data_IF_413491857476
#
_entry.id   IF_413491857476
#
_cell.length_a   1.000
_cell.length_b   1.000
_cell.length_c   1.000
_cell.angle_alpha   90.00
_cell.angle_beta   90.00
_cell.angle_gamma   90.00
#
_symmetry.space_group_name_H-M   'P 1'
#
loop_
_entity.id
_entity.type
_entity.pdbx_description
1 polymer ?
#
# COMPACT_ATOMS: atom_id res chain seq x y z
N UNK A 1 16.26 -21.21 11.97
CA UNK A 1 15.28 -20.72 11.62
C UNK A 1 15.44 -20.37 10.18
N UNK A 2 14.56 -20.53 8.68
CA UNK A 2 14.66 -19.20 8.08
C UNK A 2 13.96 -17.75 8.34
N UNK A 3 14.64 -16.84 7.95
CA UNK A 3 14.09 -15.19 8.12
C UNK A 3 12.75 -15.52 7.36
N UNK A 4 11.93 -14.42 7.42
CA UNK A 4 10.69 -14.64 7.00
C UNK A 4 10.46 -13.13 6.04
N UNK A 5 9.50 -13.20 4.48
CA UNK A 5 9.54 -12.30 3.56
C UNK A 5 8.18 -11.88 4.16
N UNK A 6 7.49 -10.90 4.43
CA UNK A 6 6.41 -10.72 4.29
C UNK A 6 5.60 -10.43 2.97
N UNK A 7 4.87 -11.32 2.46
CA UNK A 7 4.26 -10.67 1.04
C UNK A 7 2.67 -10.90 1.37
N UNK A 8 2.40 -9.27 1.24
CA UNK A 8 0.73 -8.97 2.02
C UNK A 8 0.11 -8.97 0.40
N UNK A 9 -1.37 -10.43 0.45
CA UNK A 9 -2.45 -10.70 -0.81
C UNK A 9 -3.23 -9.43 -0.56
N UNK A 10 -3.42 -8.21 -1.96
CA UNK A 10 -4.33 -8.03 -2.24
C UNK A 10 -5.00 -7.23 -3.09
N UNK A 11 -3.88 -8.44 -4.20
CA UNK A 11 -4.47 -7.94 -5.34
C UNK A 11 -5.32 -7.91 -6.51
N UNK A 12 -6.32 -8.82 -5.97
CA UNK A 12 -7.78 -8.93 -5.93
C UNK A 12 -8.31 -7.85 -5.33
N UNK A 13 -8.26 -7.65 -4.81
CA UNK A 13 -9.02 -6.22 -4.29
C UNK A 13 -8.82 -5.01 -4.75
N UNK A 14 -7.20 -4.97 -5.60
CA UNK A 14 -6.83 -4.09 -5.91
C UNK A 14 -7.07 -3.80 -7.63
N UNK A 15 -7.64 -4.95 -8.15
CA UNK A 15 -8.01 -4.81 -9.22
C UNK A 15 -9.79 -4.52 -9.25
N UNK A 16 -10.64 -4.96 -8.46
CA UNK A 16 -12.19 -4.85 -8.03
C UNK A 16 -11.98 -2.94 -8.38
N UNK A 17 -11.33 -2.06 -7.84
CA UNK A 17 -11.08 -1.15 -8.59
C UNK A 17 -11.06 -0.39 -10.03
N UNK A 18 -11.19 -1.56 -10.73
CA UNK A 18 -11.45 -1.04 -12.10
C UNK A 18 -12.83 -1.48 -12.48
N UNK A 19 -13.54 -2.13 -11.66
CA UNK A 19 -14.76 -2.04 -12.32
C UNK A 19 -15.98 -1.01 -12.01
N UNK A 20 -15.29 0.43 -11.11
CA UNK A 20 -15.62 1.48 -11.06
C UNK A 20 -15.60 1.95 -12.10
N UNK A 21 -14.85 1.57 -13.29
CA UNK A 21 -14.96 2.39 -14.49
C UNK A 21 -15.36 1.38 -15.87
N UNK A 22 -15.78 0.60 -15.17
CA UNK A 22 -16.93 -0.44 -16.57
C UNK A 22 -15.83 -1.40 -16.81
N UNK A 23 -14.88 -1.79 -16.34
CA UNK A 23 -13.97 -3.03 -16.42
C UNK A 23 -14.39 -4.06 -15.73
N UNK A 24 -14.83 -4.81 -16.33
CA UNK A 24 -14.89 -6.43 -15.80
C UNK A 24 -13.76 -7.20 -15.73
N UNK A 25 -13.39 -7.46 -14.44
CA UNK A 25 -12.43 -7.74 -13.47
C UNK A 25 -12.56 -9.11 -13.02
N UNK A 26 -11.63 -10.01 -12.73
CA UNK A 26 -11.87 -11.42 -11.56
C UNK A 26 -12.51 -10.86 -10.70
N UNK A 27 -12.86 -11.72 -9.70
CA UNK A 27 -13.25 -11.20 -8.62
C UNK A 27 -12.07 -11.26 -7.41
N UNK A 28 -12.03 -10.97 -6.17
CA UNK A 28 -10.79 -10.99 -5.10
C UNK A 28 -10.11 -12.65 -5.08
N UNK A 29 -11.16 -13.54 -4.82
CA UNK A 29 -10.98 -14.81 -4.84
C UNK A 29 -10.98 -15.61 -5.64
N UNK A 30 -11.21 -15.07 -7.32
CA UNK A 30 -11.11 -16.01 -8.14
C UNK A 30 -10.14 -16.85 -8.03
N UNK A 31 -9.98 -18.05 -8.93
CA UNK A 31 -8.76 -18.96 -9.02
C UNK A 31 -7.68 -18.25 -9.76
N UNK A 32 -7.45 -17.53 -10.58
CA UNK A 32 -6.90 -16.95 -12.02
C UNK A 32 -6.31 -15.93 -10.78
N UNK A 33 -6.71 -15.33 -9.91
CA UNK A 33 -5.94 -14.14 -8.73
C UNK A 33 -5.12 -15.31 -8.09
N UNK A 34 -5.84 -15.60 -7.42
CA UNK A 34 -4.55 -16.93 -6.59
C UNK A 34 -3.61 -17.50 -6.97
N UNK A 35 -3.38 -17.98 -8.49
CA UNK A 35 -2.56 -18.23 -9.09
C UNK A 35 -1.27 -17.57 -9.45
N UNK A 36 -2.23 -16.05 -9.79
CA UNK A 36 -0.93 -14.72 -9.63
C UNK A 36 0.01 -15.00 -8.79
N UNK A 37 -0.63 -14.42 -7.23
CA UNK A 37 -0.42 -14.19 -6.11
C UNK A 37 0.52 -15.47 -6.35
N UNK A 38 0.33 -16.71 -5.87
CA UNK A 38 0.97 -17.84 -6.16
C UNK A 38 2.60 -17.89 -6.65
N UNK A 39 2.36 -17.33 -7.66
CA UNK A 39 3.53 -16.78 -9.22
C UNK A 39 4.28 -16.12 -8.61
N UNK A 40 3.53 -14.90 -8.56
CA UNK A 40 4.64 -13.97 -7.43
C UNK A 40 5.30 -14.19 -6.39
N UNK A 41 5.08 -15.50 -5.54
CA UNK A 41 5.29 -15.75 -4.33
C UNK A 41 6.72 -16.48 -4.91
N UNK A 42 5.84 -17.15 -5.68
CA UNK A 42 7.03 -18.10 -6.26
C UNK A 42 8.40 -17.70 -6.66
N UNK A 43 8.11 -16.35 -7.53
CA UNK A 43 9.17 -15.46 -8.12
C UNK A 43 9.92 -14.61 -7.25
N UNK A 44 9.73 -14.26 -6.51
CA UNK A 44 9.79 -13.20 -4.71
C UNK A 44 10.62 -14.51 -4.45
N UNK A 45 10.40 -15.90 -4.09
CA UNK A 45 11.05 -16.49 -3.29
C UNK A 45 12.39 -16.79 -3.66
N UNK A 46 12.60 -17.12 -5.02
CA UNK A 46 13.32 -17.81 -5.98
C UNK A 46 14.59 -16.69 -5.73
N UNK A 47 13.82 -15.69 -5.84
CA UNK A 47 14.53 -14.13 -6.01
C UNK A 47 15.51 -13.79 -4.58
N UNK A 48 14.44 -14.15 -3.53
CA UNK A 48 15.69 -14.16 -2.15
C UNK A 48 16.84 -15.00 -1.57
N UNK A 49 17.48 -14.43 -0.79
CA UNK A 49 18.50 -15.27 -0.16
C UNK A 49 17.87 -16.66 0.25
N UNK A 50 18.93 -17.74 0.25
CA UNK A 50 18.46 -19.40 0.54
C UNK A 50 17.83 -19.32 2.17
N UNK A 51 18.60 -18.66 2.86
CA UNK A 51 18.18 -18.45 4.43
C UNK A 51 16.70 -17.82 4.46
N UNK A 52 16.31 -17.63 3.66
CA UNK A 52 14.57 -16.15 3.60
C UNK A 52 13.58 -17.52 3.24
N UNK A 53 12.27 -17.33 3.40
CA UNK A 53 11.74 -17.80 2.74
C UNK A 53 10.08 -16.70 2.83
N UNK A 54 9.57 -16.87 1.29
CA UNK A 54 8.01 -15.79 1.62
C UNK A 54 6.69 -16.74 2.54
N UNK A 55 6.55 -15.74 3.51
CA UNK A 55 5.37 -15.75 4.20
C UNK A 55 3.88 -15.14 3.62
N UNK A 56 3.29 -15.29 2.60
CA UNK A 56 2.21 -14.96 2.11
C UNK A 56 0.78 -14.28 3.70
N UNK A 57 0.58 -13.32 3.10
CA UNK A 57 -0.36 -12.84 4.38
C UNK A 57 -1.45 -12.15 3.61
N UNK A 58 -3.02 -12.65 3.83
CA UNK A 58 -3.92 -12.03 2.78
C UNK A 58 -4.61 -11.04 3.64
N UNK A 59 -4.27 -9.84 3.42
CA UNK A 59 -4.71 -8.84 3.66
C UNK A 59 -6.18 -8.82 4.44
N UNK A 60 -7.57 -9.54 3.81
CA UNK A 60 -8.88 -9.47 4.15
C UNK A 60 -8.70 -9.85 5.73
N UNK A 61 -8.00 -11.41 5.93
CA UNK A 61 -7.84 -11.68 7.19
C UNK A 61 -6.88 -11.32 8.02
N UNK A 62 -5.54 -10.97 7.79
CA UNK A 62 -5.34 -9.82 8.81
C UNK A 62 -6.19 -8.74 9.13
N UNK A 63 -6.74 -7.91 8.74
CA UNK A 63 -7.98 -6.71 8.80
C UNK A 63 -9.04 -7.98 9.73
N UNK A 64 -9.50 -8.88 9.58
CA UNK A 64 -10.64 -9.11 10.20
C UNK A 64 -9.95 -9.60 11.73
N UNK A 65 -8.97 -10.10 11.74
CA UNK A 65 -8.24 -10.31 12.88
C UNK A 65 -7.73 -9.62 13.81
N UNK A 66 -7.07 -8.29 13.43
CA UNK A 66 -7.00 -6.92 14.08
C UNK A 66 -8.48 -6.40 13.88
N UNK A 67 -9.46 -6.21 13.79
CA UNK A 67 -10.52 -5.76 14.35
C UNK A 67 -11.10 -6.18 14.85
N UNK A 68 -11.53 -7.25 15.32
CA UNK A 68 -11.40 -8.79 16.24
C UNK A 68 -10.99 -8.60 17.44
N UNK A 69 -9.63 -8.03 17.45
CA UNK A 69 -8.93 -7.74 18.75
C UNK A 69 -9.39 -6.61 19.21
N UNK A 70 -8.91 -5.57 18.54
CA UNK A 70 -9.03 -4.15 18.48
C UNK A 70 -10.59 -3.97 19.37
N UNK A 71 -11.43 -4.71 18.67
CA UNK A 71 -12.88 -4.31 19.18
C UNK A 71 -13.27 -4.51 21.08
N UNK A 72 -12.27 -5.57 21.42
CA UNK A 72 -12.47 -5.77 22.60
C UNK A 72 -11.48 -4.81 23.72
N UNK A 73 -10.62 -3.99 23.16
CA UNK A 73 -9.84 -2.82 23.98
C UNK A 73 -11.43 -2.01 24.66
N UNK A 74 -10.49 -1.98 26.43
CA UNK A 74 -11.63 -0.95 26.46
C UNK A 74 -12.15 0.06 25.92
N UNK A 75 -10.91 0.52 25.65
CA UNK A 75 -11.21 2.13 25.22
C UNK A 75 -12.36 2.46 23.99
N UNK A 76 -12.16 0.79 22.90
CA UNK A 76 -13.29 1.46 22.12
C UNK A 76 -14.77 1.08 22.72
N UNK A 77 -14.60 0.31 23.46
CA UNK A 77 -15.74 -0.32 24.53
C UNK A 77 -16.73 1.16 25.69
N UNK A 78 -15.64 1.57 25.39
CA UNK A 78 -15.82 3.53 26.20
C UNK A 78 -15.99 4.49 25.00
N UNK A 79 -16.13 4.02 23.84
CA UNK A 79 -16.57 4.94 23.21
C UNK A 79 -15.44 5.69 22.00
N UNK A 80 -14.27 5.17 22.29
CA UNK A 80 -12.96 5.48 21.11
C UNK A 80 -13.07 5.21 20.40
N UNK A 81 -12.53 5.83 18.87
CA UNK A 81 -12.86 5.85 18.13
C UNK A 81 -11.63 5.11 16.92
N UNK A 82 -12.22 4.01 16.65
CA UNK A 82 -10.61 3.46 15.47
C UNK A 82 -10.60 3.93 14.48
N UNK A 83 -9.01 4.67 14.56
CA UNK A 83 -8.63 5.66 13.33
C UNK A 83 -7.40 4.40 12.60
N UNK A 84 -7.35 4.51 11.29
CA UNK A 84 -6.68 3.48 10.56
C UNK A 84 -5.63 4.41 9.49
N UNK A 85 -4.43 3.70 9.20
CA UNK A 85 -3.78 4.14 7.58
C UNK A 85 -4.09 3.36 6.56
N UNK A 86 -5.18 2.45 7.00
CA UNK A 86 -5.26 0.91 6.40
C UNK A 86 -6.84 1.07 6.37
N UNK A 87 -7.95 1.11 5.42
CA UNK A 87 -9.27 1.51 5.15
C UNK A 87 -9.68 0.21 5.10
N UNK A 88 -8.85 -1.21 4.76
CA UNK A 88 -9.86 -2.58 5.10
C UNK A 88 -10.10 -2.59 6.65
N UNK A 89 -9.43 -1.89 7.23
CA UNK A 89 -9.63 -2.13 8.92
C UNK A 89 -10.62 -0.95 9.03
N UNK A 90 -10.27 0.79 8.48
CA UNK A 90 -11.15 2.12 9.15
C UNK A 90 -12.87 1.22 8.27
N UNK A 91 -13.11 0.81 7.34
CA UNK A 91 -14.51 1.06 6.81
C UNK A 91 -15.56 -0.12 7.55
N UNK A 92 -14.87 -1.46 7.59
CA UNK A 92 -16.10 -2.02 8.66
C UNK A 92 -16.26 -1.88 9.73
N UNK A 93 -15.00 -0.85 10.32
CA UNK A 93 -15.04 -0.65 11.69
C UNK A 93 -16.20 0.48 11.90
N UNK A 94 -16.31 1.02 10.51
CA UNK A 94 -17.26 2.72 10.73
C UNK A 94 -16.53 3.39 11.46
N UNK A 95 -15.06 3.29 11.31
CA UNK A 95 -14.00 3.97 12.13
C UNK A 95 -13.42 5.23 11.01
N UNK A 96 -11.83 5.85 11.18
CA UNK A 96 -11.77 7.03 10.78
C UNK A 96 -10.63 6.67 9.77
N UNK A 97 -10.55 7.22 8.91
CA UNK A 97 -9.07 7.18 8.15
C UNK A 97 -7.95 7.94 8.18
N UNK A 98 -6.79 7.65 7.83
CA UNK A 98 -5.60 8.71 7.65
C UNK A 98 -5.11 8.40 6.82
N UNK A 99 -5.53 9.09 4.94
CA UNK A 99 -5.02 9.03 3.90
C UNK A 99 -3.31 9.64 4.12
N UNK A 100 -2.68 8.21 4.27
CA UNK A 100 -1.01 8.81 3.95
C UNK A 100 -0.04 7.91 2.84
N UNK A 101 0.97 8.58 2.87
CA UNK A 101 2.00 7.51 2.01
C UNK A 101 3.00 7.74 1.95
N UNK A 102 3.99 6.97 2.49
CA UNK A 102 5.56 7.69 1.39
C UNK A 102 5.53 8.08 0.08
N UNK A 103 6.75 9.24 0.38
CA UNK A 103 6.20 9.52 -1.12
C UNK A 103 8.39 9.98 -1.28
N UNK A 104 8.22 9.75 -2.46
CA UNK A 104 9.75 9.64 -3.10
C UNK A 104 9.97 10.91 -4.60
N UNK A 105 10.88 11.91 -4.49
CA UNK A 105 11.24 12.16 -5.66
C UNK A 105 11.51 11.93 -7.27
N UNK A 106 11.31 12.46 -8.22
CA UNK A 106 11.83 11.43 -9.68
C UNK A 106 13.34 11.13 -9.15
N UNK A 107 14.20 11.03 -8.93
CA UNK A 107 15.46 10.67 -8.50
C UNK A 107 15.73 9.78 -7.46
N UNK A 108 14.26 9.29 -6.66
CA UNK A 108 14.06 7.73 -5.80
C UNK A 108 14.88 8.39 -4.51
N UNK A 109 14.42 9.85 -4.00
CA UNK A 109 15.18 9.78 -2.89
C UNK A 109 13.78 9.97 -2.35
N UNK A 110 13.39 9.34 -0.66
CA UNK A 110 12.89 9.16 0.55
C UNK A 110 12.43 11.02 0.48
N UNK A 111 11.15 11.62 0.09
CA UNK A 111 11.02 12.67 0.42
C UNK A 111 9.90 13.24 2.11
N UNK A 112 9.73 11.69 2.63
CA UNK A 112 9.20 11.56 3.84
C UNK A 112 7.89 11.33 3.58
N UNK A 113 6.93 11.65 4.46
CA UNK A 113 5.23 11.07 4.66
C UNK A 113 4.49 12.46 4.55
N UNK A 114 3.61 12.08 3.44
CA UNK A 114 2.83 12.96 2.64
C UNK A 114 1.18 12.27 2.37
N UNK A 115 0.24 12.95 2.07
CA UNK A 115 -1.01 12.66 1.97
C UNK A 115 -1.26 11.76 0.99
N UNK A 116 -2.12 11.18 0.12
CA UNK A 116 -2.12 10.19 -0.67
C UNK A 116 -2.42 11.28 -1.57
N UNK A 117 -2.27 10.72 -2.56
CA UNK A 117 -3.03 11.30 -4.06
C UNK A 117 -4.15 11.56 -4.09
N UNK A 118 -4.60 13.19 -4.11
CA UNK A 118 -6.14 13.92 -4.11
C UNK A 118 -6.61 13.45 -2.60
N UNK A 119 -6.02 13.57 -1.46
CA UNK A 119 -6.40 13.57 -0.03
C UNK A 119 -6.15 14.71 -0.05
N UNK A 120 -6.88 15.05 1.27
CA UNK A 120 -6.45 16.58 2.53
C UNK A 120 -4.87 16.19 2.78
N UNK A 121 -4.23 17.51 3.07
CA UNK A 121 -3.03 17.43 4.25
C UNK A 121 -2.97 16.55 5.65
N UNK A 122 -2.59 16.11 5.79
CA UNK A 122 -2.13 15.13 6.73
C UNK A 122 -2.72 16.39 7.96
N UNK A 123 -2.40 17.51 8.45
CA UNK A 123 -2.57 18.34 9.60
C UNK A 123 -4.32 18.70 9.45
N UNK A 124 -4.85 18.54 8.13
CA UNK A 124 -6.28 19.22 7.82
C UNK A 124 -7.26 17.36 8.04
N UNK A 125 -6.79 16.32 7.58
CA UNK A 125 -7.36 15.23 8.41
C UNK A 125 -7.60 15.27 9.72
N UNK A 126 -6.26 15.39 10.75
CA UNK A 126 -6.10 15.41 11.64
C UNK A 126 -7.28 16.57 12.33
N UNK A 127 -7.46 17.55 12.06
CA UNK A 127 -8.61 18.54 12.67
C UNK A 127 -10.11 17.76 12.26
N UNK A 128 -10.26 17.00 11.09
CA UNK A 128 -11.30 16.29 11.07
C UNK A 128 -11.62 14.83 11.96
N UNK A 129 -10.12 14.50 12.46
CA UNK A 129 -9.98 13.55 13.76
C UNK A 129 -10.46 14.14 15.05
N UNK A 130 -9.59 15.29 15.11
CA UNK A 130 -10.09 15.87 16.22
C UNK A 130 -11.67 16.61 16.85
N UNK A 131 -12.64 17.00 15.51
CA UNK A 131 -13.87 17.47 15.15
C UNK A 131 -14.67 16.14 16.07
N UNK A 132 -14.47 14.68 15.64
CA UNK A 132 -15.08 14.12 15.87
C UNK A 132 -14.78 12.74 16.98
N UNK A 133 -13.74 13.32 17.25
CA UNK A 133 -13.31 12.17 18.20
C UNK A 133 -13.41 12.74 19.98
N UNK A 134 -13.69 14.10 19.77
CA UNK A 134 -13.32 14.76 21.09
C UNK A 134 -12.87 14.10 21.91
N UNK A 135 -13.33 13.86 23.45
CA UNK A 135 -12.81 13.39 24.81
C UNK A 135 -12.78 11.82 24.51
N UNK A 136 -13.48 11.46 23.76
CA UNK A 136 -13.41 9.72 23.76
C UNK A 136 -12.10 9.30 23.07
N UNK A 137 -11.26 10.25 22.66
CA UNK A 137 -9.99 9.73 21.88
C UNK A 137 -10.23 8.91 20.64
N UNK A 138 -8.83 8.19 20.62
CA UNK A 138 -9.06 7.47 19.64
C UNK A 138 -8.23 5.96 19.77
N UNK A 139 -8.33 4.68 19.07
CA UNK A 139 -6.92 3.70 19.04
C UNK A 139 -7.52 3.50 17.63
N UNK A 140 -5.87 4.09 17.95
CA UNK A 140 -5.04 3.78 16.59
C UNK A 140 -4.46 1.86 16.14
N UNK A 141 -5.11 1.64 15.06
CA UNK A 141 -5.06 0.28 14.38
C UNK A 141 -4.59 0.50 13.35
N UNK A 142 -3.76 -0.19 12.85
CA UNK A 142 -2.90 -0.71 11.69
C UNK A 142 -2.41 -2.22 11.11
N UNK A 143 -2.53 -2.26 10.03
CA UNK A 143 -2.30 -3.94 9.78
C UNK A 143 -0.54 -4.32 10.07
N UNK A 144 0.34 -3.55 9.98
CA UNK A 144 1.77 -3.88 10.68
C UNK A 144 2.29 -2.63 11.18
N UNK A 145 3.74 -3.01 11.26
CA UNK A 145 4.87 -2.20 11.73
C UNK A 145 6.39 -2.91 11.25
N UNK A 146 6.44 -2.36 10.53
CA UNK A 146 8.43 -2.71 9.65
C UNK A 146 9.43 -1.94 10.50
N UNK A 147 9.46 -0.90 10.18
CA UNK A 147 10.58 0.03 10.80
C UNK A 147 9.43 0.98 12.12
N UNK A 148 8.05 0.90 11.63
CA UNK A 148 7.56 1.58 13.06
C UNK A 148 7.11 3.31 12.27
N UNK A 149 7.94 3.92 11.39
CA UNK A 149 8.11 5.08 11.00
C UNK A 149 6.69 5.84 10.46
N UNK A 150 5.87 5.45 10.26
CA UNK A 150 4.54 6.14 9.37
C UNK A 150 3.28 5.89 10.71
N UNK A 151 3.43 4.80 11.68
CA UNK A 151 2.45 5.06 13.07
C UNK A 151 2.96 5.93 14.02
N UNK A 152 4.11 6.18 14.33
CA UNK A 152 4.85 7.02 14.87
C UNK A 152 4.67 7.97 14.77
N UNK A 153 4.74 8.45 13.20
CA UNK A 153 4.47 10.05 12.70
C UNK A 153 2.86 10.33 13.17
N UNK A 154 2.05 9.47 12.50
CA UNK A 154 0.18 9.48 12.97
C UNK A 154 0.41 9.94 14.49
N UNK A 155 1.13 8.94 15.58
CA UNK A 155 0.82 9.37 17.19
C UNK A 155 1.50 11.03 17.45
N UNK A 156 2.68 11.01 16.70
CA UNK A 156 2.86 12.22 16.83
C UNK A 156 2.49 13.84 16.40
N UNK A 157 1.52 13.59 15.13
CA UNK A 157 0.75 13.98 14.84
C UNK A 157 -1.37 14.03 15.97
N UNK A 158 -1.18 13.30 15.96
CA UNK A 158 -2.12 13.12 17.26
C UNK A 158 -1.97 14.09 18.45
N UNK A 159 -0.84 13.67 19.07
CA UNK A 159 -0.18 14.28 20.20
C UNK A 159 -0.43 15.93 19.97
N UNK A 160 0.04 15.95 18.76
CA UNK A 160 0.20 18.01 18.87
C UNK A 160 -1.17 18.20 18.55
N UNK A 161 -1.89 17.66 17.73
CA UNK A 161 -3.25 18.05 17.63
C UNK A 161 -4.06 17.45 19.23
N UNK A 162 -3.17 17.25 20.15
CA UNK A 162 -4.34 17.27 21.26
C UNK A 162 -5.58 16.13 21.37
N UNK A 163 -4.75 14.76 20.19
CA UNK A 163 -6.21 13.95 20.51
C UNK A 163 -5.60 13.08 21.24
N UNK A 164 -7.03 12.20 22.03
CA UNK A 164 -6.77 11.58 23.33
C UNK A 164 -6.11 10.22 22.58
N UNK A 165 -4.65 9.60 22.42
CA UNK A 165 -4.51 8.08 21.76
C UNK A 165 -4.82 6.83 23.33
N UNK A 166 -5.72 6.02 23.39
CA UNK A 166 -6.13 5.15 24.49
C UNK A 166 -5.22 3.51 24.00
N UNK A 167 -5.25 3.49 23.06
CA UNK A 167 -4.39 1.94 22.71
C UNK A 167 -3.83 2.43 21.30
N UNK A 168 -3.03 1.55 21.09
CA UNK A 168 -2.19 0.81 19.51
C UNK A 168 -2.75 -0.73 19.38
N UNK A 169 -3.19 -0.94 18.47
CA UNK A 169 -3.47 -2.07 18.16
C UNK A 169 -2.62 -2.33 16.64
N UNK A 170 -1.57 -3.38 16.27
CA UNK A 170 -0.91 -3.43 15.17
C UNK A 170 -1.43 -5.14 15.33
N UNK A 171 -1.29 -5.60 13.59
CA UNK A 171 -1.74 -6.97 13.43
C UNK A 171 -0.32 -7.62 13.02
N UNK A 172 0.43 -6.97 12.58
CA UNK A 172 2.01 -7.24 12.10
C UNK A 172 3.17 -6.52 12.85
N UNK A 173 3.66 -7.24 14.01
CA UNK A 173 5.22 -6.59 14.36
C UNK A 173 6.59 -6.96 13.67
N UNK A 174 6.97 -6.38 13.16
CA UNK A 174 8.27 -6.89 12.60
C UNK A 174 9.02 -5.98 13.17
N UNK A 175 8.86 -5.31 14.52
CA UNK A 175 10.17 -4.20 14.75
C UNK A 175 10.32 -4.70 16.37
N UNK A 176 11.88 -4.89 16.56
CA UNK A 176 12.19 -5.00 17.98
C UNK A 176 11.79 -4.20 19.11
N UNK A 177 12.05 -2.93 18.59
CA UNK A 177 11.61 -2.06 19.86
C UNK A 177 10.22 -1.08 19.88
N UNK A 178 9.30 -1.52 19.10
CA UNK A 178 7.84 -0.91 18.65
C UNK A 178 7.31 -1.10 19.79
N UNK A 179 6.66 -2.39 20.39
CA UNK A 179 5.89 -2.41 21.56
C UNK A 179 6.13 -1.95 22.61
N UNK A 180 8.05 -1.86 23.09
CA UNK A 180 8.03 -1.58 24.20
C UNK A 180 8.19 0.13 24.64
N UNK A 181 8.17 0.79 23.17
CA UNK A 181 7.95 2.35 22.97
C UNK A 181 6.25 2.39 23.35
N UNK A 182 5.94 1.86 22.57
CA UNK A 182 4.23 2.04 22.63
C UNK A 182 3.86 1.60 24.43
N UNK A 183 4.62 0.77 25.07
CA UNK A 183 4.35 0.48 26.68
C UNK A 183 4.83 1.20 27.36
N UNK A 184 6.18 2.29 27.02
CA UNK A 184 6.69 3.21 27.73
C UNK A 184 5.92 4.23 27.49
N UNK A 185 5.24 4.78 26.53
CA UNK A 185 4.42 6.13 25.99
C UNK A 185 3.21 5.59 27.18
N UNK A 186 2.10 4.61 27.64
CA UNK A 186 1.44 4.15 28.47
C UNK A 186 0.54 3.91 27.95
N UNK A 187 -0.02 3.47 26.25
CA UNK A 187 -0.85 2.85 25.78
C UNK A 187 -1.39 2.10 26.11
N UNK A 188 -2.34 1.85 25.77
CA UNK A 188 -2.83 0.32 25.74
C UNK A 188 -2.53 -0.59 24.42
N UNK A 189 -1.47 -1.51 24.35
CA UNK A 189 -0.64 -2.00 23.05
C UNK A 189 -1.32 -3.36 22.92
N UNK A 190 -1.68 -3.54 21.61
CA UNK A 190 -1.58 -5.34 21.42
C UNK A 190 -0.96 -4.82 19.66
N UNK A 191 -0.62 -6.88 19.88
CA UNK A 191 -0.68 -7.20 18.59
C UNK A 191 -0.93 -8.57 18.10
N UNK A 192 -1.05 -8.74 16.85
CA UNK A 192 -2.16 -10.18 16.25
C UNK A 192 -1.54 -10.97 15.93
N UNK A 193 -0.37 -10.72 15.36
CA UNK A 193 0.87 -11.77 15.22
C UNK A 193 2.37 -11.31 15.55
N UNK A 194 2.92 -11.53 16.58
CA UNK A 194 4.38 -11.08 16.54
C UNK A 194 5.10 -11.95 15.38
N UNK A 195 5.70 -10.96 14.44
CA UNK A 195 6.76 -11.43 13.54
C UNK A 195 8.11 -11.56 13.62
N UNK A 196 8.46 -12.62 14.03
CA UNK A 196 9.73 -13.04 14.61
C UNK A 196 10.24 -13.35 13.58
N UNK A 197 12.07 -12.52 13.39
CA UNK A 197 12.15 -12.73 11.74
C UNK A 197 11.87 -12.57 10.60
N UNK A 198 10.85 -11.51 10.52
CA UNK A 198 10.85 -10.60 9.09
C UNK A 198 11.51 -9.93 8.61
N UNK A 199 11.96 -9.73 7.48
CA UNK A 199 13.30 -9.00 6.84
C UNK A 199 13.04 -7.83 5.97
N UNK A 200 11.52 -7.95 5.94
CA UNK A 200 10.62 -7.07 4.57
C UNK A 200 9.62 -7.48 4.59
N UNK A 201 8.39 -6.66 4.20
CA UNK A 201 7.02 -6.99 4.10
C UNK A 201 6.84 -5.75 2.69
N UNK A 202 6.60 -6.36 1.68
CA UNK A 202 5.98 -5.95 0.29
C UNK A 202 4.80 -6.18 0.07
N UNK A 203 3.68 -5.49 -0.56
CA UNK A 203 2.29 -5.98 -0.76
C UNK A 203 2.17 -6.49 -2.39
N UNK A 204 1.88 -7.21 -2.74
CA UNK A 204 2.22 -8.22 -4.16
C UNK A 204 1.34 -7.20 -5.27
N UNK A 205 0.64 -6.30 -5.06
CA UNK A 205 0.28 -5.25 -5.92
C UNK A 205 1.48 -4.06 -6.55
N UNK A 206 2.40 -3.80 -5.49
CA UNK A 206 3.44 -3.20 -6.01
C UNK A 206 4.30 -3.93 -7.18
N UNK A 207 4.19 -4.72 -7.63
CA UNK A 207 4.89 -5.63 -8.34
C UNK A 207 4.61 -5.62 -9.63
N UNK A 208 3.32 -5.17 -9.56
CA UNK A 208 1.93 -5.13 -10.74
C UNK A 208 1.80 -3.87 -11.27
N UNK A 209 2.57 -2.93 -12.46
CA UNK A 209 2.42 -1.58 -13.18
C UNK A 209 0.65 -1.38 -13.08
N UNK A 210 0.15 0.24 -13.16
CA UNK A 210 -1.13 0.33 -13.47
C UNK A 210 -2.27 -0.26 -12.47
N UNK A 211 -1.64 -1.43 -11.87
CA UNK A 211 -2.47 -1.77 -10.31
C UNK A 211 -3.20 -0.52 -9.55
N UNK A 212 -3.92 -0.06 -9.12
CA UNK A 212 -4.23 0.71 -8.03
C UNK A 212 -3.40 0.63 -6.24
N UNK A 213 -2.85 1.88 -6.35
CA UNK A 213 -2.20 1.70 -5.15
C UNK A 213 -0.45 1.46 -5.74
N UNK A 214 -0.24 0.54 -6.72
CA UNK A 214 1.21 -0.01 -7.13
C UNK A 214 1.98 1.21 -7.00
N UNK A 215 3.23 0.98 -6.38
CA UNK A 215 4.73 1.39 -6.38
C UNK A 215 4.36 2.42 -5.47
N UNK A 216 5.80 3.46 -5.38
CA UNK A 216 5.71 4.60 -4.32
C UNK A 216 5.28 5.42 -4.92
N UNK A 217 4.75 6.93 -4.40
CA UNK A 217 4.16 7.52 -5.26
C UNK A 217 5.35 9.08 -5.34
N UNK A 218 4.94 9.38 -6.26
CA UNK A 218 6.02 10.48 -6.53
C UNK A 218 5.61 11.73 -5.75
N UNK A 219 6.21 12.43 -5.23
CA UNK A 219 5.82 13.86 -4.80
C UNK A 219 7.10 15.08 -4.67
N UNK A 220 6.68 15.83 -4.05
CA UNK A 220 7.79 16.95 -4.47
C UNK A 220 7.70 18.24 -2.53
N UNK A 221 8.04 18.50 -2.44
CA UNK A 221 7.96 19.90 -0.89
C UNK A 221 7.85 20.71 -1.89
N UNK A 222 6.84 22.01 -1.51
CA UNK A 222 6.92 22.70 -1.66
C UNK A 222 7.46 23.89 -1.10
N UNK A 223 7.59 23.94 0.14
CA UNK A 223 8.29 24.09 1.12
C UNK A 223 8.42 23.65 2.52
N UNK A 224 9.57 23.98 3.39
CA UNK A 224 9.72 23.33 4.54
C UNK A 224 8.27 23.23 5.77
N UNK A 225 7.36 23.49 5.41
CA UNK A 225 6.70 23.76 6.41
C UNK A 225 4.95 22.94 5.95
N UNK A 226 4.82 22.77 4.83
CA UNK A 226 3.91 21.83 4.46
C UNK A 226 3.88 20.32 4.31
N UNK A 227 5.18 19.97 4.36
CA UNK A 227 6.06 18.79 4.30
C UNK A 227 5.89 18.04 2.64
N UNK A 228 6.23 17.17 2.08
CA UNK A 228 6.26 16.60 1.14
C UNK A 228 4.64 16.40 0.85
N UNK A 229 4.42 16.69 -0.48
CA UNK A 229 3.28 16.13 -1.12
C UNK A 229 2.84 15.39 -2.38
N UNK A 230 1.68 14.67 -3.03
CA UNK A 230 1.96 14.04 -3.85
C UNK A 230 2.03 15.14 -5.44
N UNK A 231 2.29 13.70 -6.21
CA UNK A 231 2.07 14.73 -7.82
C UNK A 231 1.22 13.45 -8.00
N UNK A 232 -0.24 14.19 -8.72
CA UNK A 232 -1.28 13.41 -9.10
C UNK A 232 -1.95 14.36 -10.33
N UNK A 233 -2.75 13.74 -11.50
CA UNK A 233 -3.42 14.49 -12.09
C UNK A 233 -4.88 14.57 -11.39
N UNK A 234 -5.06 16.17 -11.20
CA UNK A 234 -6.82 16.07 -10.62
C UNK A 234 -8.16 15.95 -11.36
N UNK A 235 -7.92 16.19 -12.99
CA UNK A 235 -8.20 15.82 -13.79
C UNK A 235 -8.87 14.22 -13.75
N UNK A 236 -8.09 13.33 -13.99
CA UNK A 236 -8.17 11.76 -14.51
C UNK A 236 -7.76 11.28 -12.90
N UNK A 237 -7.68 11.97 -11.97
CA UNK A 237 -7.74 11.55 -11.12
C UNK A 237 -6.34 10.22 -10.37
N UNK A 238 -5.58 9.90 -11.36
CA UNK A 238 -4.62 9.31 -11.25
C UNK A 238 -3.30 9.59 -10.46
N UNK A 239 -2.96 8.71 -9.73
CA UNK A 239 -0.98 8.83 -9.21
C UNK A 239 0.18 8.77 -9.47
N UNK A 240 0.77 9.61 -10.02
CA UNK A 240 2.22 9.15 -10.52
C UNK A 240 2.97 8.36 -9.21
N UNK A 241 3.27 7.20 -10.10
CA UNK A 241 4.08 6.30 -9.19
C UNK A 241 5.23 5.04 -9.36
N UNK A 242 5.93 5.10 -9.00
CA UNK A 242 7.01 4.10 -9.56
C UNK A 242 7.02 2.44 -8.55
N UNK A 243 6.73 1.86 -9.55
CA UNK A 243 6.46 0.08 -9.26
C UNK A 243 7.67 -0.87 -8.54
N UNK A 244 7.82 -1.92 -7.90
CA UNK A 244 8.82 -2.18 -7.55
C UNK A 244 8.51 -3.54 -8.21
N UNK A 245 9.64 -2.73 -9.43
CA UNK A 245 10.06 -3.51 -10.75
C UNK A 245 11.02 -2.69 -11.72
N UNK A 246 11.88 -3.64 -12.08
CA UNK A 246 12.69 -2.75 -13.20
C UNK A 246 11.84 -2.83 -14.62
N UNK A 247 11.93 -1.54 -15.77
CA UNK A 247 12.68 -0.76 -15.53
C UNK A 247 12.45 0.79 -15.15
N UNK A 248 10.96 0.87 -13.95
CA UNK A 248 10.94 1.39 -13.19
C UNK A 248 11.37 2.23 -11.87
N UNK A 249 11.42 1.04 -11.04
CA UNK A 249 12.23 1.08 -9.77
C UNK A 249 13.24 0.09 -9.18
N UNK A 250 13.87 0.01 -8.25
CA UNK A 250 15.01 -0.60 -7.91
C UNK A 250 14.40 -1.58 -7.25
N UNK A 251 13.89 -3.02 -7.75
CA UNK A 251 13.26 -4.27 -6.94
C UNK A 251 14.20 -4.75 -5.64
N UNK A 252 15.96 -4.52 -5.90
CA UNK A 252 16.61 -5.22 -5.51
C UNK A 252 16.45 -3.83 -3.83
N UNK A 253 16.65 -2.74 -4.07
CA UNK A 253 16.27 -1.87 -2.97
C UNK A 253 15.43 -1.88 -2.27
N UNK A 254 13.97 -2.23 -3.12
CA UNK A 254 12.72 -1.62 -2.36
C UNK A 254 12.05 -3.04 -1.77
N UNK A 255 12.60 -4.21 -2.53
CA UNK A 255 11.61 -5.41 -1.86
C UNK A 255 12.74 -6.63 -1.57
N UNK A 256 14.28 -6.57 -1.02
CA UNK A 256 15.25 -6.64 -0.87
C UNK A 256 15.70 -8.33 -1.16
N UNK A 257 15.24 -7.89 -3.11
CA UNK A 257 15.50 -9.30 -3.74
C UNK A 257 16.98 -9.00 -4.20
N UNK A 258 17.74 -10.23 -4.22
CA UNK A 258 19.01 -9.82 -4.41
C UNK A 258 19.25 -9.76 -5.73
N UNK A 259 20.27 -8.70 -5.66
CA UNK A 259 20.43 -7.82 -7.16
C UNK A 259 20.69 -8.69 -8.24
N UNK A 260 21.69 -9.62 -7.91
CA UNK A 260 21.89 -10.59 -9.20
C UNK A 260 21.18 -11.17 -9.70
N UNK A 261 19.58 -11.14 -8.89
CA UNK A 261 18.35 -11.92 -9.54
C UNK A 261 17.22 -11.03 -10.09
N UNK A 262 17.61 -9.37 -9.68
CA UNK A 262 16.65 -8.27 -9.71
C UNK A 262 16.11 -8.35 -11.27
N UNK A 263 16.91 -8.40 -12.31
CA UNK A 263 16.26 -8.32 -13.48
C UNK A 263 15.51 -9.52 -13.93
N UNK A 264 15.92 -10.55 -13.68
CA UNK A 264 15.06 -12.09 -14.26
C UNK A 264 14.26 -11.96 -13.03
N UNK A 265 13.82 -11.41 -11.45
CA UNK A 265 12.26 -11.32 -10.94
C UNK A 265 11.77 -10.35 -12.29
N UNK A 266 11.92 -9.02 -12.00
CA UNK A 266 11.31 -8.18 -12.96
C UNK A 266 10.71 -8.52 -14.47
N UNK A 267 11.50 -9.52 -14.94
CA UNK A 267 11.22 -9.82 -16.49
C UNK A 267 10.13 -10.60 -15.77
N UNK A 268 10.48 -11.53 -15.45
CA UNK A 268 9.13 -12.08 -14.58
C UNK A 268 7.96 -11.82 -14.39
N UNK A 269 7.61 -10.49 -13.19
CA UNK A 269 6.88 -9.83 -12.88
C UNK A 269 6.21 -9.03 -13.52
N UNK A 270 6.62 -8.65 -14.88
CA UNK A 270 6.02 -8.01 -16.07
C UNK A 270 5.59 -8.80 -17.08
N UNK A 271 5.92 -10.20 -16.84
CA UNK A 271 5.31 -11.50 -17.77
C UNK A 271 4.02 -11.15 -17.44
N UNK A 272 3.99 -11.62 -15.85
CA UNK A 272 2.80 -11.88 -15.19
C UNK A 272 1.87 -10.12 -15.01
N UNK A 273 2.18 -8.92 -15.09
CA UNK A 273 1.73 -8.10 -15.77
C UNK A 273 1.05 -7.88 -17.00
N UNK A 274 1.83 -8.12 -18.16
CA UNK A 274 0.99 -8.31 -19.32
C UNK A 274 -0.02 -8.82 -19.42
N UNK A 275 0.47 -10.66 -19.01
CA UNK A 275 -0.49 -11.75 -18.94
C UNK A 275 -1.86 -11.52 -17.95
N UNK A 276 -2.06 -10.47 -16.88
CA UNK A 276 -3.16 -9.94 -16.18
C UNK A 276 -4.10 -9.27 -17.56
N UNK A 277 -3.60 -7.89 -17.84
CA UNK A 277 -3.96 -7.28 -19.02
C UNK A 277 -4.59 -7.69 -20.03
N UNK A 278 -3.80 -8.88 -20.44
CA UNK A 278 -4.53 -9.52 -21.53
C UNK A 278 -5.82 -10.12 -21.53
N UNK A 279 -5.28 -10.47 -19.89
CA UNK A 279 -6.98 -11.61 -19.15
C UNK A 279 -8.19 -10.51 -19.38
N UNK A 280 -7.68 -9.44 -18.57
CA UNK A 280 -8.50 -8.38 -18.74
C UNK A 280 -9.06 -7.85 -19.87
N UNK A 281 -8.29 -7.51 -21.01
CA UNK A 281 -8.94 -7.23 -23.05
C UNK A 281 -9.76 -8.71 -22.66
N UNK A 282 -9.46 -9.47 -22.84
CA UNK A 282 -10.23 -11.02 -23.41
C UNK A 282 -11.56 -11.04 -22.50
N UNK A 283 -11.72 -10.41 -21.21
CA UNK A 283 -12.64 -10.42 -20.12
C UNK A 283 -13.17 -9.32 -20.99
N UNK A 284 -13.21 -8.22 -21.70
CA UNK A 284 -13.72 -7.20 -21.72
C UNK A 284 -14.15 -7.02 -23.14
N UNK A 285 -14.65 -8.25 -23.77
CA UNK A 285 -15.14 -8.47 -25.31
C UNK A 285 -13.61 -8.12 -26.21
N UNK A 286 -12.53 -8.47 -26.11
CA UNK A 286 -11.08 -8.49 -27.20
C UNK A 286 -11.20 -6.65 -27.54
N UNK A 287 -11.40 -5.90 -26.18
CA UNK A 287 -10.87 -4.71 -26.24
C UNK A 287 -9.47 -4.70 -26.18
N UNK A 288 -9.22 -3.66 -27.02
CA UNK A 288 -7.74 -2.57 -26.86
C UNK A 288 -7.81 -1.86 -25.37
N UNK A 289 -7.71 -2.49 -24.39
CA UNK A 289 -7.86 -1.75 -23.30
C UNK A 289 -6.45 -0.68 -22.90
N UNK A 290 -6.60 0.42 -23.25
CA UNK A 290 -5.51 1.72 -23.13
C UNK A 290 -5.11 2.16 -21.98
N UNK A 291 -4.13 2.33 -21.84
CA UNK A 291 -3.75 3.03 -20.35
C UNK A 291 -5.13 4.38 -19.86
N UNK A 292 -5.33 4.96 -20.55
CA UNK A 292 -6.50 6.17 -20.43
C UNK A 292 -7.42 5.85 -20.08
N UNK A 293 -7.98 4.34 -20.20
CA UNK A 293 -9.20 3.82 -19.74
C UNK A 293 -9.18 3.00 -18.41
N UNK A 294 -8.17 2.67 -17.94
CA UNK A 294 -7.90 2.64 -16.58
C UNK A 294 -7.38 3.67 -15.53
N UNK A 295 -7.28 5.30 -16.36
CA UNK A 295 -7.26 6.53 -15.46
C UNK A 295 -8.38 7.04 -15.86
N UNK A 296 -10.12 6.72 -15.73
CA UNK A 296 -11.10 7.09 -15.39
C UNK A 296 -11.53 6.81 -14.40
N UNK A 297 -10.91 7.04 -13.54
CA UNK A 297 -11.26 6.64 -11.81
C UNK A 297 -11.96 7.55 -10.67
N UNK A 298 -13.01 8.92 -11.41
CA UNK A 298 -12.93 9.72 -10.56
C UNK A 298 -13.71 9.01 -9.68
N UNK A 299 -14.13 8.33 -9.29
CA UNK A 299 -14.94 7.71 -7.80
C UNK A 299 -14.08 6.68 -6.76
N UNK A 300 -12.84 6.25 -7.15
CA UNK A 300 -12.32 5.09 -6.26
C UNK A 300 -11.40 5.42 -5.44
N UNK A 301 -11.90 5.08 -3.94
CA UNK A 301 -10.82 5.14 -3.28
C UNK A 301 -9.31 4.88 -2.95
N UNK A 302 -9.12 4.28 -3.90
CA UNK A 302 -7.70 4.33 -4.64
C UNK A 302 -7.56 4.57 -5.97
N UNK A 303 -6.59 5.73 -6.26
CA UNK A 303 -6.38 6.40 -7.73
C UNK A 303 -5.35 5.34 -8.29
N UNK A 304 -5.71 4.91 -9.92
CA UNK A 304 -4.45 4.09 -9.99
C UNK A 304 -3.41 4.78 -10.27
N UNK A 305 -2.50 4.34 -10.75
CA UNK A 305 -1.16 4.13 -10.65
C UNK A 305 -0.76 4.49 -12.14
N UNK A 306 -0.25 5.54 -12.50
CA UNK A 306 0.81 5.69 -13.84
C UNK A 306 2.02 5.52 -12.92
N UNK A 307 2.56 4.47 -14.15
CA UNK A 307 3.97 4.16 -13.87
C UNK A 307 4.79 5.26 -14.46
N UNK A 308 5.56 5.81 -13.72
CA UNK A 308 7.07 6.44 -13.81
C UNK A 308 8.26 5.61 -13.98
N UNK A 309 8.91 6.12 -14.62
CA UNK A 309 10.36 5.54 -14.13
C UNK A 309 11.52 6.64 -13.93
N UNK A 310 12.12 6.31 -12.43
CA UNK A 310 12.83 6.98 -11.99
C UNK A 310 14.25 7.80 -13.11
N UNK A 311 14.60 8.90 -12.56
CA UNK A 311 15.29 9.62 -13.47
C UNK A 311 14.87 9.77 -15.19
N UNK A 312 14.02 9.49 -15.38
CA UNK A 312 13.17 9.84 -17.36
C UNK A 312 12.01 10.42 -16.70
N UNK A 313 11.59 11.40 -16.84
CA UNK A 313 9.93 12.59 -16.51
C UNK A 313 9.36 12.37 -18.02
N UNK A 314 8.94 10.93 -18.33
CA UNK A 314 8.24 10.32 -19.47
C UNK A 314 6.78 9.34 -18.83
N UNK A 315 5.83 10.15 -18.61
CA UNK A 315 4.77 9.04 -18.77
C UNK A 315 4.10 8.17 -19.65
N UNK A 316 3.87 6.98 -19.63
CA UNK A 316 3.20 6.60 -20.83
C UNK A 316 2.26 7.10 -21.49
N UNK A 317 1.76 7.31 -22.87
CA UNK A 317 0.94 8.33 -23.73
C UNK A 317 -0.52 7.02 -23.38
N UNK A 318 -1.44 7.93 -23.16
CA UNK A 318 -2.97 7.50 -22.27
C UNK A 318 -3.81 6.09 -23.46
N UNK A 319 -3.08 6.87 -25.10
CA UNK A 319 -3.97 6.37 -25.93
C UNK A 319 -2.76 4.84 -26.11
N UNK A 320 -2.02 4.54 -25.92
CA UNK A 320 -0.91 3.14 -25.57
C UNK A 320 -1.97 2.19 -24.82
N UNK A 321 -2.35 0.68 -25.84
CA UNK A 321 -2.73 -0.50 -24.98
C UNK A 321 -1.51 -0.75 -24.04
N UNK A 322 -1.95 -1.13 -22.86
CA UNK A 322 -1.52 -1.72 -21.17
C UNK A 322 -0.36 -2.34 -21.71
N UNK A 323 -1.08 -3.72 -22.49
CA UNK A 323 0.01 -4.48 -22.61
C UNK A 323 1.43 -4.72 -24.03
N UNK A 324 1.07 -3.68 -24.44
CA UNK A 324 2.16 -3.38 -25.47
C UNK A 324 3.42 -2.39 -24.93
N UNK A 325 2.48 -1.35 -24.37
CA UNK A 325 3.35 -0.80 -23.47
C UNK A 325 4.56 -1.42 -22.24
N UNK A 326 3.90 -2.43 -21.46
CA UNK A 326 4.63 -3.32 -20.75
C UNK A 326 5.53 -4.17 -21.98
N UNK A 327 5.14 -4.58 -22.62
CA UNK A 327 6.20 -5.58 -23.56
C UNK A 327 7.29 -4.33 -23.92
N UNK A 328 7.45 -3.25 -24.23
CA UNK A 328 8.60 -2.43 -24.93
C UNK A 328 9.33 -1.89 -23.23
N UNK A 329 8.39 -2.75 -22.03
CA UNK A 329 9.63 -2.26 -20.92
C UNK A 329 10.48 -3.40 -20.30
N UNK A 330 10.15 -4.56 -20.89
CA UNK A 330 10.74 -5.88 -20.87
C UNK A 330 12.36 -5.72 -21.35
#
# INVERSE_FOLDING_TARGET
MKKQFALTLDLGERLEEFRRVGIDTPGPHDEYITDIQAEIGRIVNRSLPEDYDVSPIHVGDLADDIIGKASQLPAVRHGATILSTCPEIAYPTRGMEIDINRLISFDGKNLGLGPRPGRELVKDQMRLVHAKTHRSGVVLVEDGVFSGATVRHVIDRLEQSRIPIRGVAVGLDCSETFAGEMEARGYDFFVTKQGTHYVDWVPDHDFIPFIPGSGRVLGVHLNDEEGAIPLYDHRESTSYTVPYIEPFGPIDDWASIEKTKAQQASVALLGLAIDLFLTLERRNADIDLRIGDLLRTKQTRLRTSLPARLNKPHFPPLDSKVSKYLSEMM
#
